data_IF_122750525060
#
_entry.id   IF_122750525060
#
_cell.length_a   1.000
_cell.length_b   1.000
_cell.length_c   1.000
_cell.angle_alpha   90.00
_cell.angle_beta   90.00
_cell.angle_gamma   90.00
#
_symmetry.space_group_name_H-M   'P 1'
#
loop_
_entity.id
_entity.type
_entity.pdbx_description
1 polymer ?
#
# COMPACT_ATOMS: atom_id res chain seq x y z
N UNK A 1 19.75 -3.73 -4.07
CA UNK A 1 18.93 -3.27 -4.44
C UNK A 1 18.37 -3.48 -5.61
N UNK A 2 16.69 -3.51 -5.05
CA UNK A 2 15.50 -3.65 -5.96
C UNK A 2 15.68 -3.22 -7.23
N UNK A 3 15.42 -3.96 -8.42
CA UNK A 3 15.15 -4.17 -10.10
C UNK A 3 13.67 -3.78 -9.96
N UNK A 4 13.05 -2.80 -10.95
CA UNK A 4 11.85 -2.59 -11.40
C UNK A 4 11.66 -2.74 -12.96
N UNK A 5 10.93 -3.96 -13.36
CA UNK A 5 11.02 -4.38 -14.45
C UNK A 5 9.68 -3.89 -15.34
N UNK A 6 9.56 -3.47 -16.30
CA UNK A 6 8.13 -3.20 -17.24
C UNK A 6 7.87 -4.51 -17.78
N UNK A 7 6.80 -4.88 -17.59
CA UNK A 7 5.86 -6.13 -18.46
C UNK A 7 6.59 -7.69 -17.60
N UNK A 8 6.09 -8.64 -18.31
CA UNK A 8 6.12 -10.22 -17.95
C UNK A 8 7.51 -10.62 -18.94
N UNK A 9 7.15 -10.09 -19.81
CA UNK A 9 8.12 -10.69 -21.18
C UNK A 9 10.04 -11.13 -20.57
N UNK A 10 10.26 -10.43 -19.73
CA UNK A 10 11.58 -10.72 -18.63
C UNK A 10 11.45 -11.59 -17.84
N UNK A 11 10.29 -12.38 -17.00
CA UNK A 11 9.96 -12.77 -16.33
C UNK A 11 11.43 -14.26 -16.24
N UNK A 12 11.01 -15.31 -17.79
CA UNK A 12 11.96 -16.41 -17.52
C UNK A 12 13.56 -16.17 -17.66
N UNK A 13 14.14 -14.97 -18.26
CA UNK A 13 15.15 -14.64 -17.82
C UNK A 13 15.48 -14.13 -16.66
N UNK A 14 14.83 -13.58 -15.42
CA UNK A 14 15.19 -13.08 -14.02
C UNK A 14 14.64 -14.23 -13.35
N UNK A 15 14.16 -15.46 -13.95
CA UNK A 15 14.05 -16.96 -13.15
C UNK A 15 15.05 -17.55 -13.38
N UNK A 16 15.93 -17.47 -14.44
CA UNK A 16 16.87 -18.14 -14.74
C UNK A 16 18.30 -17.60 -14.03
N UNK A 17 18.06 -15.92 -14.00
CA UNK A 17 19.35 -14.88 -13.40
C UNK A 17 19.41 -15.66 -11.51
N UNK A 18 18.49 -15.90 -11.42
CA UNK A 18 18.21 -16.44 -9.53
C UNK A 18 18.16 -18.02 -9.98
N UNK A 19 18.63 -18.60 -10.81
CA UNK A 19 19.12 -20.05 -10.59
C UNK A 19 17.71 -20.98 -9.84
N UNK A 20 16.40 -20.20 -9.97
CA UNK A 20 15.12 -20.84 -9.91
C UNK A 20 14.74 -22.31 -9.89
N UNK A 21 14.87 -22.90 -9.24
CA UNK A 21 14.68 -24.54 -10.16
C UNK A 21 13.28 -24.77 -9.48
N UNK A 22 12.68 -24.54 -8.64
CA UNK A 22 11.27 -25.06 -7.39
C UNK A 22 10.84 -23.34 -7.01
N UNK A 23 9.95 -23.39 -7.70
CA UNK A 23 9.10 -22.05 -7.98
C UNK A 23 7.77 -22.48 -6.43
N UNK A 24 7.94 -21.57 -5.97
CA UNK A 24 6.49 -21.11 -4.84
C UNK A 24 6.03 -19.92 -5.56
N UNK A 25 4.70 -20.26 -5.59
CA UNK A 25 3.59 -19.27 -6.64
C UNK A 25 2.51 -19.26 -5.90
N UNK A 26 2.76 -17.41 -5.14
CA UNK A 26 1.63 -17.03 -4.67
C UNK A 26 1.01 -16.05 -4.89
N UNK A 27 -0.55 -16.69 -4.70
CA UNK A 27 -1.79 -16.07 -5.69
C UNK A 27 -2.93 -16.29 -5.05
N UNK A 28 -3.78 -14.74 -5.46
CA UNK A 28 -5.07 -14.39 -5.06
C UNK A 28 -6.13 -14.86 -5.83
N UNK A 29 -7.25 -14.53 -5.22
CA UNK A 29 -8.38 -15.71 -6.25
C UNK A 29 -8.97 -14.48 -7.62
N UNK A 30 -8.27 -13.68 -7.68
CA UNK A 30 -7.98 -12.80 -8.81
C UNK A 30 -7.23 -14.01 -10.12
N UNK A 31 -6.18 -14.56 -9.84
CA UNK A 31 -4.70 -15.29 -10.34
C UNK A 31 -5.86 -15.98 -11.90
N UNK A 32 -6.78 -16.69 -12.09
CA UNK A 32 -7.60 -17.10 -12.46
C UNK A 32 -8.00 -16.47 -13.72
N UNK A 33 -8.47 -15.05 -13.46
CA UNK A 33 -9.40 -13.96 -14.75
C UNK A 33 -7.73 -12.82 -15.36
N UNK A 34 -6.50 -13.36 -14.75
CA UNK A 34 -5.58 -12.12 -15.26
C UNK A 34 -5.16 -13.32 -16.65
N UNK A 35 -4.58 -12.21 -17.83
CA UNK A 35 -4.45 -12.19 -18.88
C UNK A 35 -2.95 -12.79 -18.82
N UNK A 36 -2.28 -12.61 -17.95
CA UNK A 36 -1.10 -13.18 -17.84
C UNK A 36 -0.85 -14.73 -17.60
N UNK A 37 -1.80 -15.22 -16.71
CA UNK A 37 -1.71 -16.62 -16.50
C UNK A 37 -1.29 -17.49 -17.07
N UNK A 38 -1.52 -17.23 -18.32
CA UNK A 38 -1.28 -18.61 -19.45
C UNK A 38 0.62 -18.37 -19.23
N UNK A 39 1.30 -16.97 -19.12
CA UNK A 39 2.52 -16.81 -19.32
C UNK A 39 3.31 -17.61 -18.50
N UNK A 40 2.52 -17.41 -17.09
CA UNK A 40 3.29 -17.76 -15.54
C UNK A 40 2.96 -19.18 -15.51
N UNK A 41 2.27 -19.60 -16.20
CA UNK A 41 1.73 -21.28 -15.72
C UNK A 41 2.77 -21.78 -17.20
N UNK A 42 3.57 -21.45 -17.70
CA UNK A 42 4.20 -21.77 -18.82
C UNK A 42 5.84 -21.87 -18.78
N UNK A 43 6.04 -20.52 -17.29
CA UNK A 43 7.39 -20.40 -16.56
C UNK A 43 8.35 -21.87 -17.08
N UNK A 44 9.16 -21.56 -17.43
CA UNK A 44 10.05 -22.97 -17.97
C UNK A 44 10.87 -23.46 -16.23
N UNK A 45 10.36 -23.86 -15.52
CA UNK A 45 10.97 -23.86 -14.25
C UNK A 45 10.74 -25.73 -14.11
N UNK A 46 11.47 -25.96 -13.43
CA UNK A 46 11.54 -27.79 -12.74
C UNK A 46 10.30 -28.49 -12.36
N UNK A 47 9.85 -27.36 -11.44
CA UNK A 47 8.11 -27.63 -10.59
C UNK A 47 7.90 -26.14 -10.11
N UNK A 48 6.61 -25.99 -10.17
CA UNK A 48 5.93 -25.02 -9.35
C UNK A 48 4.97 -25.47 -8.44
N UNK A 49 4.78 -24.89 -7.46
CA UNK A 49 4.01 -24.60 -6.42
C UNK A 49 2.86 -23.93 -5.68
N UNK A 50 1.62 -24.09 -5.92
CA UNK A 50 1.15 -22.77 -5.94
C UNK A 50 0.28 -23.16 -4.41
N UNK A 51 0.56 -21.95 -3.67
CA UNK A 51 -0.14 -21.21 -2.55
C UNK A 51 -1.47 -20.12 -2.70
N UNK A 52 -2.62 -20.01 -2.23
CA UNK A 52 -3.71 -19.37 -2.38
C UNK A 52 -4.69 -19.60 -1.14
N UNK A 53 -3.98 -20.67 -0.05
CA UNK A 53 -4.83 -20.72 0.55
C UNK A 53 -4.91 -19.63 1.87
N UNK A 54 -5.19 -18.17 1.62
CA UNK A 54 -5.29 -17.00 1.77
C UNK A 54 -6.44 -16.38 1.77
N UNK A 55 -6.53 -15.19 2.56
CA UNK A 55 -8.05 -14.45 2.33
C UNK A 55 -7.51 -12.68 2.15
N UNK A 56 -8.23 -11.86 1.49
CA UNK A 56 -8.05 -10.51 1.98
C UNK A 56 -7.82 -9.88 3.48
N UNK A 57 -6.69 -9.54 3.50
CA UNK A 57 -6.38 -8.96 5.17
C UNK A 57 -5.85 -10.82 5.56
N UNK A 58 -4.62 -11.20 5.19
CA UNK A 58 -4.35 -12.10 5.87
C UNK A 58 -4.10 -12.80 6.90
N UNK A 59 -4.79 -13.94 7.38
CA UNK A 59 -4.75 -14.44 9.05
C UNK A 59 -2.98 -14.85 8.79
N UNK A 60 -2.50 -14.91 10.47
CA UNK A 60 -1.09 -15.66 11.11
C UNK A 60 -1.51 -17.21 10.25
N UNK A 61 -2.41 -18.27 10.88
CA UNK A 61 -2.07 -19.49 11.00
C UNK A 61 -2.32 -19.65 9.25
N UNK A 62 -2.56 -18.87 8.33
CA UNK A 62 -2.86 -18.36 6.67
C UNK A 62 -1.18 -18.63 6.28
N UNK A 63 -0.41 -17.90 7.15
CA UNK A 63 0.67 -17.56 6.80
C UNK A 63 1.45 -18.57 6.73
N UNK A 64 1.43 -19.46 7.90
CA UNK A 64 2.13 -20.25 8.53
C UNK A 64 1.50 -22.17 7.64
N UNK A 65 0.40 -21.82 7.13
CA UNK A 65 0.43 -23.04 5.92
C UNK A 65 1.20 -22.81 4.72
N UNK A 66 1.40 -21.74 4.41
CA UNK A 66 2.38 -21.24 3.19
C UNK A 66 3.64 -21.43 3.50
N UNK A 67 4.44 -21.15 4.79
CA UNK A 67 5.64 -21.69 5.45
C UNK A 67 6.02 -23.02 5.28
N UNK A 68 4.72 -24.09 6.05
CA UNK A 68 4.99 -25.72 5.79
C UNK A 68 5.00 -25.75 4.32
N UNK A 69 4.21 -25.43 3.38
CA UNK A 69 4.13 -26.02 1.94
C UNK A 69 5.75 -25.44 1.60
N UNK A 70 6.13 -24.22 2.03
CA UNK A 70 7.13 -23.92 0.89
C UNK A 70 8.23 -24.80 1.30
N UNK A 71 8.59 -25.25 2.67
CA UNK A 71 9.29 -26.29 3.47
C UNK A 71 9.24 -27.28 2.73
N UNK A 72 8.50 -28.16 2.85
CA UNK A 72 7.96 -28.93 2.11
C UNK A 72 8.28 -29.84 0.98
N UNK A 73 8.00 -28.44 0.16
CA UNK A 73 8.08 -28.57 -1.26
C UNK A 73 9.53 -28.51 -1.69
N UNK A 74 10.59 -27.84 -0.72
CA UNK A 74 11.64 -27.66 -1.25
C UNK A 74 11.69 -26.39 -1.98
N UNK A 75 11.28 -25.16 -2.53
CA UNK A 75 11.15 -24.41 -3.13
C UNK A 75 12.30 -23.42 -2.62
N UNK A 76 12.70 -22.60 -3.51
CA UNK A 76 14.26 -22.17 -3.65
C UNK A 76 14.03 -20.64 -3.67
N UNK A 77 12.53 -20.10 -4.63
CA UNK A 77 12.41 -18.91 -4.89
C UNK A 77 10.78 -19.23 -4.73
N UNK A 78 10.90 -17.19 -4.42
CA UNK A 78 9.15 -17.13 -4.02
C UNK A 78 8.76 -15.95 -5.54
N UNK A 79 7.40 -16.52 -6.02
CA UNK A 79 6.66 -15.33 -7.14
C UNK A 79 5.25 -15.10 -6.53
N UNK A 80 5.34 -13.76 -6.27
CA UNK A 80 3.80 -13.26 -5.63
C UNK A 80 3.00 -12.40 -6.78
N UNK A 81 2.19 -13.44 -7.18
CA UNK A 81 0.54 -12.87 -8.07
C UNK A 81 -0.36 -12.51 -8.06
N UNK A 82 -0.33 -11.00 -7.39
CA UNK A 82 -1.87 -10.49 -6.48
C UNK A 82 -1.86 -9.06 -6.28
N UNK A 83 -2.65 -8.80 -5.87
CA UNK A 83 -2.30 -7.80 -4.66
C UNK A 83 -1.80 -7.53 -3.54
N UNK A 84 -1.73 -6.35 -2.85
CA UNK A 84 -0.90 -6.40 -1.61
C UNK A 84 -1.10 -7.44 -0.64
N UNK A 85 -2.31 -8.08 -0.35
CA UNK A 85 -2.57 -9.44 0.40
C UNK A 85 -1.51 -10.40 -0.34
N UNK A 86 -1.62 -10.04 -1.55
CA UNK A 86 -0.72 -11.83 -1.32
C UNK A 86 0.83 -11.17 -1.67
N UNK A 87 1.24 -10.53 -2.27
CA UNK A 87 2.55 -9.58 -1.53
C UNK A 87 2.63 -9.98 -0.31
N UNK A 88 1.82 -9.28 0.69
CA UNK A 88 2.22 -9.43 1.90
C UNK A 88 2.35 -10.93 2.55
N UNK A 89 1.60 -11.71 2.21
CA UNK A 89 1.94 -13.05 2.36
C UNK A 89 3.18 -13.85 2.54
N UNK A 90 3.18 -13.65 0.85
CA UNK A 90 4.91 -14.00 0.33
C UNK A 90 5.94 -13.25 1.14
N UNK A 91 6.05 -12.40 1.51
CA UNK A 91 6.74 -11.48 2.50
C UNK A 91 6.93 -12.51 3.83
N UNK A 92 5.93 -12.28 4.72
CA UNK A 92 5.71 -13.24 5.86
C UNK A 92 6.21 -14.50 5.65
N UNK A 93 5.93 -15.18 4.45
CA UNK A 93 6.28 -16.69 4.28
C UNK A 93 8.03 -16.44 4.32
N UNK A 94 8.26 -15.83 3.38
CA UNK A 94 10.30 -15.40 3.45
C UNK A 94 10.75 -14.94 4.80
N UNK A 95 10.23 -14.24 5.19
CA UNK A 95 10.75 -13.90 6.75
C UNK A 95 10.82 -14.67 7.76
N UNK A 96 9.30 -15.84 7.83
CA UNK A 96 9.24 -17.00 8.79
C UNK A 96 10.32 -18.32 8.47
N UNK A 97 10.57 -18.50 7.19
CA UNK A 97 11.45 -19.35 6.62
C UNK A 97 12.45 -19.24 6.79
N UNK A 98 13.18 -18.27 6.45
CA UNK A 98 14.48 -17.92 6.77
C UNK A 98 15.01 -16.80 8.19
N UNK A 99 14.13 -16.70 9.19
CA UNK A 99 14.42 -16.85 10.49
C UNK A 99 14.44 -17.84 11.52
N UNK A 100 15.47 -17.60 12.03
CA UNK A 100 15.69 -19.06 13.29
C UNK A 100 14.70 -19.09 14.22
N UNK A 101 13.47 -17.89 14.67
CA UNK A 101 12.58 -17.95 15.34
C UNK A 101 11.38 -18.72 14.70
N UNK A 102 11.59 -18.91 13.16
CA UNK A 102 10.44 -19.52 11.79
C UNK A 102 9.18 -18.78 12.61
N UNK A 103 8.11 -19.60 12.36
CA UNK A 103 6.66 -18.65 12.61
C UNK A 103 6.62 -17.47 13.30
N UNK A 104 7.41 -17.80 14.69
CA UNK A 104 7.38 -17.05 15.68
C UNK A 104 8.35 -15.96 15.11
N UNK A 105 8.94 -15.51 14.23
CA UNK A 105 9.33 -14.08 13.68
C UNK A 105 8.47 -13.43 13.04
N UNK A 106 7.09 -13.48 13.07
CA UNK A 106 5.77 -13.46 12.14
C UNK A 106 4.86 -12.63 13.19
N UNK A 107 4.73 -12.85 14.82
CA UNK A 107 4.26 -12.87 16.04
C UNK A 107 4.64 -11.50 16.62
N UNK A 108 3.33 -10.84 17.17
CA UNK A 108 4.01 -10.10 18.19
C UNK A 108 4.45 -10.78 19.97
N UNK A 109 5.70 -10.40 20.41
CA UNK A 109 5.90 -8.94 20.39
C UNK A 109 7.27 -8.92 19.20
N UNK A 110 7.77 -10.70 18.36
CA UNK A 110 8.71 -10.36 17.75
C UNK A 110 8.56 -9.70 16.67
N UNK A 111 7.51 -9.61 15.89
CA UNK A 111 6.89 -8.67 14.43
C UNK A 111 7.68 -7.51 14.63
N UNK A 112 7.87 -6.71 16.10
CA UNK A 112 8.14 -5.42 16.34
C UNK A 112 9.92 -5.48 16.06
N UNK A 113 10.88 -6.58 16.10
CA UNK A 113 11.45 -6.44 16.48
C UNK A 113 12.52 -6.55 15.10
N UNK A 114 13.38 -6.33 14.26
CA UNK A 114 14.26 -5.98 12.92
C UNK A 114 14.92 -7.29 13.10
N UNK A 115 14.55 -8.67 12.94
CA UNK A 115 14.83 -9.83 12.73
C UNK A 115 16.06 -10.13 11.79
N UNK A 116 17.10 -9.54 12.10
CA UNK A 116 18.06 -9.93 11.18
C UNK A 116 18.05 -11.40 9.89
N UNK A 117 17.93 -11.59 9.05
CA UNK A 117 17.95 -12.39 7.76
C UNK A 117 18.81 -12.09 6.80
N UNK A 118 18.87 -12.96 5.84
CA UNK A 118 19.62 -13.06 4.81
C UNK A 118 19.18 -13.59 3.39
N UNK A 119 17.85 -12.35 3.41
CA UNK A 119 17.18 -12.36 1.92
C UNK A 119 17.32 -12.77 1.03
N UNK A 120 19.05 -12.49 0.33
CA UNK A 120 19.06 -12.88 -0.64
C UNK A 120 19.35 -14.57 -0.67
N UNK A 121 19.11 -14.78 0.19
CA UNK A 121 19.03 -16.87 -0.06
C UNK A 121 17.94 -17.06 -0.64
N UNK A 122 16.33 -16.37 -0.53
CA UNK A 122 15.28 -17.02 -1.01
C UNK A 122 14.76 -15.63 -2.19
N UNK A 123 15.14 -15.63 -3.59
CA UNK A 123 14.75 -14.45 -4.43
C UNK A 123 13.33 -14.63 -4.39
N UNK A 124 13.05 -13.13 -4.21
CA UNK A 124 11.60 -12.69 -4.21
C UNK A 124 11.33 -11.95 -5.35
N UNK A 125 9.85 -12.45 -6.16
CA UNK A 125 9.72 -11.64 -7.17
C UNK A 125 8.19 -11.39 -7.02
N UNK A 126 7.83 -9.84 -7.25
CA UNK A 126 6.38 -9.45 -7.10
C UNK A 126 5.52 -8.73 -8.72
N UNK A 127 4.45 -9.58 -8.81
CA UNK A 127 3.73 -8.89 -10.08
C UNK A 127 2.26 -8.32 -9.30
N UNK A 128 2.66 -7.21 -9.16
CA UNK A 128 1.02 -6.50 -8.48
C UNK A 128 0.13 -6.45 -9.69
N UNK A 129 -1.30 -7.04 -8.78
CA UNK A 129 -2.43 -6.89 -9.54
C UNK A 129 -2.80 -5.71 -9.31
N UNK A 130 -2.88 -4.62 -8.68
CA UNK A 130 -3.34 -3.71 -8.49
C UNK A 130 -2.37 -2.31 -8.39
N UNK A 131 -3.31 -1.66 -8.48
CA UNK A 131 -2.38 -0.16 -9.30
C UNK A 131 -2.30 0.72 -7.25
N UNK A 132 -2.18 0.61 -6.14
CA UNK A 132 -2.85 1.18 -5.03
C UNK A 132 -1.80 0.96 -4.29
N UNK A 133 -1.17 -0.21 -3.41
CA UNK A 133 -0.46 -0.19 -1.94
C UNK A 133 0.84 -0.05 -1.83
N UNK A 134 1.05 -0.30 -3.69
CA UNK A 134 2.93 -0.36 -3.64
C UNK A 134 3.52 -1.46 -2.77
N UNK A 135 2.72 -2.17 -2.43
CA UNK A 135 3.51 -3.61 -1.44
C UNK A 135 4.67 -4.17 -2.04
N UNK A 136 5.17 -4.33 -3.45
CA UNK A 136 5.94 -4.89 -4.40
C UNK A 136 7.50 -4.29 -3.79
N UNK A 137 6.93 -2.63 -3.35
CA UNK A 137 8.31 -1.76 -3.13
C UNK A 137 8.09 -1.27 -2.04
N UNK A 138 8.03 -2.04 -1.20
CA UNK A 138 7.73 -1.70 0.62
C UNK A 138 8.42 -3.18 1.26
N UNK A 139 9.26 -2.60 2.11
CA UNK A 139 10.11 -3.75 3.36
C UNK A 139 8.84 -4.00 4.30
N UNK A 140 7.49 -3.47 4.49
CA UNK A 140 6.53 -3.88 5.39
C UNK A 140 5.57 -4.92 4.76
N UNK A 141 4.92 -6.00 5.70
CA UNK A 141 3.65 -6.36 4.98
C UNK A 141 2.69 -6.58 6.40
N UNK A 142 1.60 -6.94 5.92
CA UNK A 142 0.22 -6.98 6.71
C UNK A 142 -0.01 -7.87 7.23
N UNK A 143 -0.29 -8.67 8.31
CA UNK A 143 -1.04 -9.85 8.08
C UNK A 143 -2.29 -9.43 9.83
N UNK A 144 -3.35 -10.64 10.28
CA UNK A 144 -4.03 -10.42 11.01
C UNK A 144 -3.71 -11.45 12.19
N UNK A 145 -3.41 -10.90 13.73
CA UNK A 145 -3.11 -11.86 14.90
C UNK A 145 -3.92 -11.43 15.85
N UNK A 146 -4.84 -13.13 16.26
CA UNK A 146 -5.48 -12.14 17.06
C UNK A 146 -6.56 -11.67 16.93
N UNK A 147 -7.18 -11.18 15.32
CA UNK A 147 -8.43 -10.41 15.56
C UNK A 147 -7.72 -9.35 15.01
N UNK A 148 -6.60 -8.67 15.51
CA UNK A 148 -5.63 -7.48 15.69
C UNK A 148 -4.79 -7.16 14.19
N UNK A 149 -4.05 -6.22 13.81
CA UNK A 149 -3.70 -5.87 12.01
C UNK A 149 -2.26 -6.00 13.16
N UNK A 150 -1.40 -6.56 12.94
CA UNK A 150 0.13 -6.35 12.65
C UNK A 150 0.74 -5.90 11.48
N UNK A 151 2.05 -5.52 11.72
CA UNK A 151 2.31 -4.66 10.66
C UNK A 151 4.41 -5.36 10.54
N UNK A 152 4.38 -6.49 9.98
CA UNK A 152 6.25 -6.90 9.95
C UNK A 152 7.11 -6.00 9.04
N UNK A 153 8.00 -5.83 9.75
CA UNK A 153 9.30 -4.70 9.08
C UNK A 153 10.46 -5.37 8.96
N UNK A 154 10.98 -5.86 8.12
CA UNK A 154 12.39 -6.37 7.58
C UNK A 154 13.07 -6.18 6.11
N UNK A 155 13.83 -5.10 6.07
CA UNK A 155 14.82 -5.39 4.76
C UNK A 155 14.42 -6.19 3.96
N UNK A 156 14.81 -7.65 4.65
CA UNK A 156 15.00 -8.80 3.59
C UNK A 156 13.89 -9.41 3.32
N UNK A 157 12.62 -9.12 3.16
CA UNK A 157 11.48 -8.93 3.14
C UNK A 157 11.02 -8.51 1.79
N UNK A 158 12.09 -7.20 1.31
CA UNK A 158 11.64 -6.26 0.20
C UNK A 158 11.83 -7.37 -1.28
N UNK A 159 11.33 -7.25 -1.91
CA UNK A 159 11.14 -8.20 -3.60
C UNK A 159 12.68 -7.41 -4.31
N UNK A 160 13.16 -8.67 -4.48
CA UNK A 160 14.08 -8.37 -5.34
C UNK A 160 14.08 -7.53 -6.63
N UNK A 161 12.92 -8.51 -7.59
CA UNK A 161 12.38 -7.59 -8.88
C UNK A 161 10.74 -7.24 -8.27
N UNK A 162 10.22 -6.07 -8.68
CA UNK A 162 9.26 -5.99 -9.18
C UNK A 162 8.72 -5.86 -10.48
N UNK A 163 8.08 -6.90 -10.95
CA UNK A 163 7.52 -6.57 -12.35
C UNK A 163 6.25 -6.38 -12.63
N UNK A 164 6.19 -4.98 -13.47
CA UNK A 164 5.38 -3.96 -13.51
C UNK A 164 4.47 -4.60 -14.98
N UNK A 165 2.99 -4.85 -14.71
CA UNK A 165 2.39 -5.33 -16.37
C UNK A 165 1.39 -4.38 -16.27
N UNK A 166 1.34 -3.35 -16.63
CA UNK A 166 -0.16 -2.61 -16.76
C UNK A 166 -1.69 -3.42 -17.29
N UNK A 167 -1.44 -4.58 -17.64
CA UNK A 167 -2.38 -4.52 -18.80
C UNK A 167 -3.39 -6.02 -17.71
N UNK A 168 -2.96 -6.34 -16.64
CA UNK A 168 -3.40 -6.92 -15.28
C UNK A 168 -4.92 -5.97 -15.19
N UNK A 169 -4.53 -4.77 -15.19
CA UNK A 169 -5.44 -3.56 -14.54
C UNK A 169 -6.72 -3.76 -15.68
N UNK A 170 -6.50 -4.73 -17.00
CA UNK A 170 -7.93 -4.18 -17.54
C UNK A 170 -9.01 -4.57 -17.07
N UNK A 171 -8.65 -6.07 -16.32
CA UNK A 171 -9.42 -6.94 -15.83
C UNK A 171 -10.08 -6.46 -14.44
N UNK A 172 -9.32 -5.42 -13.53
CA UNK A 172 -9.96 -4.87 -12.19
C UNK A 172 -11.20 -4.34 -12.06
N UNK A 173 -11.89 -4.76 -11.70
CA UNK A 173 -13.27 -3.95 -11.28
C UNK A 173 -13.38 -2.67 -11.17
N UNK A 174 -14.63 -1.87 -11.79
CA UNK A 174 -13.88 -0.56 -11.55
C UNK A 174 -13.43 0.18 -10.38
N UNK A 175 -14.58 -0.62 -9.60
CA UNK A 175 -14.45 0.01 -7.83
C UNK A 175 -13.13 0.07 -7.19
N UNK A 176 -12.69 -0.81 -7.39
CA UNK A 176 -11.38 -1.66 -7.01
C UNK A 176 -10.19 -0.61 -7.64
N UNK A 177 -10.17 -0.05 -9.15
CA UNK A 177 -9.17 0.48 -9.58
C UNK A 177 -9.40 1.85 -8.89
N UNK A 178 -10.88 2.61 -8.47
CA UNK A 178 -11.18 3.75 -7.97
C UNK A 178 -10.62 3.87 -6.65
N UNK A 179 -10.63 3.00 -5.88
CA UNK A 179 -9.92 2.75 -4.93
C UNK A 179 -8.78 2.72 -4.74
N UNK A 180 -7.88 1.88 -5.16
CA UNK A 180 -6.13 1.56 -5.28
C UNK A 180 -5.67 2.86 -5.94
N UNK A 181 -5.98 3.47 -6.92
CA UNK A 181 -5.35 4.47 -7.44
C UNK A 181 -5.68 5.81 -6.64
N UNK A 182 -6.55 5.77 -5.76
CA UNK A 182 -7.04 6.87 -4.72
C UNK A 182 -5.86 6.38 -3.41
N UNK A 183 -5.82 5.33 -3.30
CA UNK A 183 -4.75 4.88 -2.17
C UNK A 183 -3.32 5.26 -2.27
N UNK A 184 -2.69 5.02 -3.70
CA UNK A 184 -1.25 5.45 -4.20
C UNK A 184 -1.54 6.96 -4.14
N UNK A 185 -2.40 7.68 -4.46
CA UNK A 185 -2.97 9.20 -4.52
C UNK A 185 -3.12 9.51 -3.01
N UNK A 186 -3.05 9.09 -1.93
CA UNK A 186 -3.34 9.36 -0.23
C UNK A 186 -1.72 9.21 0.17
N UNK A 187 -1.02 7.96 -0.23
CA UNK A 187 0.35 7.32 -0.19
C UNK A 187 1.50 8.39 -0.41
N UNK A 188 1.24 9.36 -1.52
CA UNK A 188 2.24 10.02 -2.15
C UNK A 188 1.99 11.59 -1.58
N UNK A 189 0.70 12.10 -1.55
CA UNK A 189 0.86 13.18 -0.52
C UNK A 189 0.98 12.93 0.85
N UNK A 190 0.51 11.90 1.80
CA UNK A 190 1.16 11.93 3.18
C UNK A 190 2.82 11.46 3.02
N UNK A 191 3.01 10.71 2.44
CA UNK A 191 4.44 10.70 2.21
C UNK A 191 5.19 12.26 2.04
N UNK A 192 4.78 12.87 1.07
CA UNK A 192 5.61 14.15 0.94
C UNK A 192 5.56 14.79 2.45
N UNK A 193 4.56 15.58 2.94
CA UNK A 193 4.30 16.10 4.18
C UNK A 193 4.80 15.31 5.45
N UNK A 194 5.42 13.91 5.26
CA UNK A 194 5.59 13.22 6.82
C UNK A 194 7.10 14.01 7.45
N UNK A 195 6.93 13.99 8.64
CA UNK A 195 7.69 14.02 9.83
C UNK A 195 8.94 13.20 8.87
N UNK A 196 8.98 12.58 8.47
CA UNK A 196 10.27 11.44 8.26
C UNK A 196 10.21 11.38 6.84
N UNK A 197 9.81 12.40 5.78
CA UNK A 197 10.48 12.87 4.53
C UNK A 197 11.87 13.38 4.09
N UNK A 198 12.14 12.56 3.03
CA UNK A 198 13.47 12.71 2.80
C UNK A 198 13.35 13.33 1.28
N UNK A 199 14.77 13.63 0.65
CA UNK A 199 14.53 14.19 -0.85
C UNK A 199 14.36 12.90 -1.31
N UNK A 200 14.64 12.17 -1.31
CA UNK A 200 14.53 10.59 -1.88
C UNK A 200 12.89 10.03 -1.86
N UNK A 201 12.15 10.54 -0.41
CA UNK A 201 11.31 10.34 -0.87
C UNK A 201 10.11 11.04 -1.47
N UNK A 202 10.53 12.64 -1.25
CA UNK A 202 10.23 13.82 -2.00
C UNK A 202 9.65 13.55 -3.18
N UNK A 203 10.84 12.83 -4.05
CA UNK A 203 10.92 12.97 -5.73
C UNK A 203 9.27 11.65 -5.89
N UNK A 204 9.76 10.57 -5.72
CA UNK A 204 8.82 9.78 -5.48
C UNK A 204 7.66 9.90 -5.08
N UNK A 205 7.08 10.71 -4.01
CA UNK A 205 5.77 11.39 -3.58
C UNK A 205 5.40 12.57 -5.08
N UNK A 206 6.25 13.35 -5.79
CA UNK A 206 6.01 14.48 -6.47
C UNK A 206 5.85 13.31 -7.81
N UNK A 207 6.56 12.64 -7.87
CA UNK A 207 6.06 11.31 -9.30
C UNK A 207 5.04 10.85 -9.21
N UNK A 208 4.41 10.59 -8.00
CA UNK A 208 3.16 9.91 -7.51
C UNK A 208 2.08 10.57 -8.15
N UNK A 209 2.23 11.64 -7.16
CA UNK A 209 1.19 13.04 -7.59
C UNK A 209 0.92 13.35 -9.01
N UNK A 210 1.90 13.69 -9.98
CA UNK A 210 2.26 14.30 -10.85
C UNK A 210 1.45 13.17 -11.98
N UNK A 211 1.79 11.90 -12.09
CA UNK A 211 1.57 11.01 -12.66
C UNK A 211 0.02 10.49 -12.71
N UNK A 212 -0.45 10.59 -11.24
CA UNK A 212 -2.00 10.34 -11.09
C UNK A 212 -2.83 11.54 -12.00
N UNK A 213 -2.37 12.47 -11.21
CA UNK A 213 -3.15 13.75 -11.51
C UNK A 213 -3.74 14.10 -13.24
N UNK A 214 -2.13 13.52 -13.75
CA UNK A 214 -2.01 13.06 -15.37
C UNK A 214 -3.00 12.55 -16.17
N UNK A 215 -3.15 11.19 -15.42
CA UNK A 215 -3.65 10.15 -16.47
C UNK A 215 -5.21 9.50 -15.54
N UNK A 216 -5.42 9.91 -13.84
CA UNK A 216 -6.95 9.25 -13.52
C UNK A 216 -7.95 9.26 -14.48
N UNK A 217 -8.17 10.58 -15.15
CA UNK A 217 -9.21 10.11 -16.01
C UNK A 217 -9.69 9.30 -16.93
N UNK A 218 -8.44 9.63 -17.59
CA UNK A 218 -8.55 8.25 -18.96
C UNK A 218 -8.04 6.80 -18.20
N UNK A 219 -7.46 6.30 -17.07
CA UNK A 219 -7.24 5.42 -16.57
C UNK A 219 -8.77 4.82 -15.93
N UNK A 220 -9.89 5.73 -15.31
CA UNK A 220 -10.58 5.23 -14.97
C UNK A 220 -11.98 4.99 -15.55
N UNK A 221 -12.15 5.91 -16.43
CA UNK A 221 -13.49 5.98 -17.53
C UNK A 221 -13.54 5.84 -18.85
N UNK A 222 -11.73 5.98 -19.24
CA UNK A 222 -11.69 5.61 -20.43
C UNK A 222 -10.84 4.09 -20.62
N UNK A 223 -10.69 3.62 -19.77
CA UNK A 223 -9.83 1.85 -19.59
C UNK A 223 -8.59 2.54 -20.80
N UNK A 224 -7.95 3.38 -20.46
CA UNK A 224 -6.48 3.58 -21.61
C UNK A 224 -5.35 2.68 -20.84
N UNK A 225 -4.66 2.26 -21.82
CA UNK A 225 -3.46 1.26 -21.53
C UNK A 225 -2.80 2.06 -21.41
N UNK A 226 -2.48 3.20 -22.02
CA UNK A 226 -1.04 4.65 -21.48
C UNK A 226 -1.32 4.73 -20.01
N UNK A 227 -2.59 5.18 -19.99
CA UNK A 227 -2.68 5.90 -18.40
C UNK A 227 -2.90 5.32 -17.61
N UNK A 228 -2.87 3.60 -17.62
CA UNK A 228 -2.77 1.93 -16.62
C UNK A 228 -1.23 1.91 -16.39
N UNK A 229 -0.56 1.73 -17.51
CA UNK A 229 0.90 2.26 -17.67
C UNK A 229 1.35 3.31 -16.28
N UNK A 230 0.92 4.30 -16.66
CA UNK A 230 1.50 5.42 -15.59
C UNK A 230 1.04 5.26 -14.33
N UNK A 231 -0.50 4.55 -14.10
CA UNK A 231 -0.85 4.81 -13.16
C UNK A 231 -0.51 3.46 -12.01
N UNK A 232 0.49 2.77 -12.97
CA UNK A 232 0.82 1.25 -12.01
C UNK A 232 2.10 1.85 -11.56
N UNK A 233 3.17 2.89 -12.52
CA UNK A 233 3.72 3.29 -12.06
C UNK A 233 3.66 4.42 -10.55
N UNK A 234 2.80 4.86 -10.41
CA UNK A 234 2.54 6.26 -9.76
C UNK A 234 2.54 5.17 -8.98
N UNK A 235 1.64 3.77 -8.27
CA UNK A 235 1.70 3.07 -7.19
C UNK A 235 2.78 2.71 -6.72
N UNK A 236 3.89 2.34 -7.54
CA UNK A 236 5.22 1.54 -7.55
C UNK A 236 5.89 2.74 -7.28
N UNK A 237 5.98 4.21 -7.02
CA UNK A 237 6.38 5.55 -6.98
C UNK A 237 5.98 5.86 -5.23
N UNK A 238 4.19 5.78 -5.13
CA UNK A 238 3.77 5.82 -3.69
C UNK A 238 4.65 4.88 -2.95
N UNK A 239 4.75 3.38 -3.29
CA UNK A 239 4.93 2.15 -2.47
C UNK A 239 6.45 2.80 -1.75
N UNK A 240 7.40 3.45 -2.62
CA UNK A 240 9.22 3.38 -2.56
C UNK A 240 8.72 4.64 -1.38
N UNK A 241 7.91 5.49 -2.19
CA UNK A 241 8.13 6.73 -0.91
C UNK A 241 7.69 6.31 0.59
N UNK A 242 6.44 5.45 0.97
CA UNK A 242 6.10 5.16 2.32
C UNK A 242 7.03 4.02 3.04
N UNK A 243 7.70 3.25 2.09
CA UNK A 243 8.86 2.66 2.67
C UNK A 243 9.85 3.22 3.24
N UNK A 244 10.03 4.51 3.09
CA UNK A 244 10.90 5.81 3.71
C UNK A 244 9.77 6.12 5.07
N UNK A 245 9.30 7.08 4.47
CA UNK A 245 8.43 7.60 5.13
C UNK A 245 7.32 7.20 6.38
N UNK A 246 7.06 5.77 5.98
CA UNK A 246 5.77 5.53 6.07
C UNK A 246 4.27 6.22 6.16
N UNK A 247 3.39 6.08 6.39
CA UNK A 247 2.16 7.20 5.85
C UNK A 247 1.49 7.66 7.18
N UNK A 248 0.64 8.83 7.55
CA UNK A 248 0.54 9.60 8.27
C UNK A 248 -1.24 9.19 9.01
N UNK A 249 -1.74 10.44 9.40
CA UNK A 249 -2.88 10.51 9.62
C UNK A 249 -3.70 9.87 9.14
N UNK A 250 -4.16 10.41 7.58
CA UNK A 250 -5.25 9.34 6.74
C UNK A 250 -5.31 8.08 7.03
N UNK A 251 -4.10 7.47 6.74
CA UNK A 251 -3.77 6.36 6.88
C UNK A 251 -4.54 5.83 8.04
N UNK A 252 -3.90 6.08 9.22
CA UNK A 252 -3.93 6.12 10.43
C UNK A 252 -5.52 5.72 11.12
N UNK A 253 -6.08 6.90 10.23
CA UNK A 253 -7.76 7.02 10.70
C UNK A 253 -8.68 6.03 9.77
N UNK A 254 -8.21 5.85 9.15
CA UNK A 254 -8.69 4.40 7.79
C UNK A 254 -9.32 3.48 8.63
N UNK A 255 -8.21 2.78 9.34
CA UNK A 255 -8.21 1.55 9.06
C UNK A 255 -9.95 0.63 10.05
N UNK A 256 -10.48 1.88 11.12
CA UNK A 256 -11.01 1.43 11.84
C UNK A 256 -12.96 1.90 11.04
N UNK A 257 -12.84 2.95 9.52
CA UNK A 257 -13.57 3.18 8.81
C UNK A 257 -13.80 1.81 8.26
N UNK A 258 -12.52 1.39 7.41
CA UNK A 258 -12.18 0.28 6.69
C UNK A 258 -13.49 -0.85 7.40
N UNK A 259 -13.60 -1.69 8.87
CA UNK A 259 -14.29 -2.39 9.35
C UNK A 259 -15.12 -2.27 9.67
N UNK A 260 -16.01 -0.96 9.80
CA UNK A 260 -16.52 -0.59 10.64
C UNK A 260 -18.18 -0.82 9.30
N UNK A 261 -17.56 0.33 8.15
CA UNK A 261 -18.23 0.68 7.40
C UNK A 261 -18.26 -0.37 5.65
N UNK A 262 -17.25 -1.72 6.02
CA UNK A 262 -17.17 -1.86 5.02
C UNK A 262 -16.12 -1.86 3.68
N UNK A 263 -15.74 -0.33 3.58
CA UNK A 263 -15.11 0.24 3.00
C UNK A 263 -13.44 -0.22 2.18
N UNK A 264 -13.47 -0.52 0.85
CA UNK A 264 -12.25 -1.09 0.83
C UNK A 264 -11.28 0.29 1.55
N UNK A 265 -10.02 -0.06 1.29
CA UNK A 265 -8.84 0.03 2.13
C UNK A 265 -8.59 2.21 1.81
N UNK A 266 -8.22 2.20 0.64
CA UNK A 266 -7.84 2.98 -0.68
C UNK A 266 -8.77 4.40 -0.38
N UNK A 267 -10.80 3.73 -0.62
CA UNK A 267 -11.52 4.48 -0.30
C UNK A 267 -11.77 5.13 0.89
N UNK A 268 -11.28 4.26 2.61
CA UNK A 268 -11.25 4.51 3.70
C UNK A 268 -10.16 5.77 3.81
N UNK A 269 -9.53 5.63 3.21
CA UNK A 269 -8.33 6.61 3.09
C UNK A 269 -8.35 7.79 2.36
N UNK A 270 -9.21 7.79 1.58
CA UNK A 270 -9.62 8.99 0.43
C UNK A 270 -10.67 10.05 1.39
N UNK A 271 -11.57 9.57 2.39
CA UNK A 271 -12.66 9.69 2.39
C UNK A 271 -12.30 11.18 4.35
N UNK A 272 -10.69 10.33 4.56
CA UNK A 272 -9.75 11.06 5.38
C UNK A 272 -8.95 11.87 5.52
N UNK A 273 -8.42 11.66 3.81
CA UNK A 273 -6.94 12.91 3.57
C UNK A 273 -7.71 14.45 3.83
N UNK A 274 -8.61 14.81 2.87
CA UNK A 274 -9.23 16.12 2.70
C UNK A 274 -9.45 16.93 4.08
N UNK A 275 -10.03 15.79 5.32
CA UNK A 275 -10.50 16.95 6.12
C UNK A 275 -9.18 17.33 7.02
N UNK A 276 -8.07 15.74 7.18
CA UNK A 276 -7.18 16.16 7.69
C UNK A 276 -6.03 17.00 6.99
N UNK A 277 -6.23 17.43 5.51
CA UNK A 277 -5.12 18.15 4.63
C UNK A 277 -5.94 19.67 5.27
N UNK A 278 -7.40 19.82 5.67
CA UNK A 278 -8.15 21.36 5.53
C UNK A 278 -7.28 21.97 6.89
N UNK A 279 -7.81 20.81 8.24
CA UNK A 279 -7.39 20.55 8.99
C UNK A 279 -5.79 21.41 9.22
N UNK A 280 -4.81 21.05 8.96
CA UNK A 280 -3.61 21.13 8.94
C UNK A 280 -3.10 22.34 8.90
N UNK A 281 -3.63 22.78 7.61
CA UNK A 281 -3.59 24.48 6.93
C UNK A 281 -4.23 25.18 7.93
N UNK A 282 -5.12 24.94 8.49
CA UNK A 282 -6.08 25.45 9.95
C UNK A 282 -5.45 25.96 11.04
N UNK A 283 -4.45 25.18 11.40
CA UNK A 283 -3.48 24.55 12.84
C UNK A 283 -2.15 24.33 12.44
N UNK A 284 -1.87 25.51 11.69
CA UNK A 284 -0.17 25.36 11.72
C UNK A 284 0.43 25.72 12.73
N UNK A 285 -0.08 26.65 14.07
CA UNK A 285 0.46 26.71 15.02
C UNK A 285 0.76 25.37 15.79
N UNK A 286 -0.07 24.22 15.50
CA UNK A 286 0.35 23.01 16.34
C UNK A 286 1.67 21.92 15.52
N UNK A 287 2.06 22.63 14.48
CA UNK A 287 3.52 22.16 13.81
C UNK A 287 4.24 21.36 14.68
N UNK A 288 4.85 20.04 14.76
CA UNK A 288 5.64 19.51 15.51
C UNK A 288 6.71 18.74 14.49
N UNK A 289 6.95 18.88 13.34
CA UNK A 289 7.80 18.75 12.19
C UNK A 289 8.84 20.04 12.94
N UNK A 290 10.20 18.95 12.72
CA UNK A 290 11.38 19.86 13.59
C UNK A 290 11.65 20.88 12.16
N UNK A 291 11.23 20.83 10.95
CA UNK A 291 11.55 21.64 10.08
C UNK A 291 10.65 23.01 10.30
N UNK A 292 9.77 23.18 10.82
CA UNK A 292 9.00 24.21 10.87
C UNK A 292 7.65 24.47 10.30
N UNK A 293 7.04 25.53 10.35
CA UNK A 293 5.86 25.71 10.12
C UNK A 293 5.86 26.45 8.40
N UNK A 294 6.67 27.01 7.76
CA UNK A 294 7.35 27.38 6.57
C UNK A 294 7.47 26.11 6.15
N UNK A 295 8.64 25.86 6.28
CA UNK A 295 8.91 24.43 5.74
C UNK A 295 7.02 23.60 5.24
N UNK A 296 6.52 23.18 6.22
CA UNK A 296 5.46 22.56 6.01
C UNK A 296 4.48 23.05 4.78
N UNK A 297 4.20 24.87 5.05
CA UNK A 297 3.69 25.14 4.50
C UNK A 297 4.11 25.45 3.09
N UNK A 298 5.40 25.34 2.32
CA UNK A 298 5.89 25.28 1.30
C UNK A 298 5.82 23.88 1.05
N UNK A 299 5.85 22.58 1.31
CA UNK A 299 5.80 21.05 1.08
C UNK A 299 3.73 21.45 0.74
N UNK A 300 3.25 22.18 1.34
CA UNK A 300 1.65 22.08 0.80
C UNK A 300 1.45 22.49 -0.35
N UNK A 301 2.09 23.89 -0.55
CA UNK A 301 2.17 24.58 -2.10
C UNK A 301 2.97 23.80 -3.30
N UNK A 302 4.25 23.10 -2.71
CA UNK A 302 4.35 22.09 -4.04
C UNK A 302 3.63 20.90 -4.30
N UNK A 303 2.80 20.42 -3.19
CA UNK A 303 1.78 19.57 -3.86
C UNK A 303 0.59 20.08 -4.46
N UNK A 304 -0.07 21.27 -4.10
CA UNK A 304 -0.56 22.14 -5.04
C UNK A 304 -0.55 22.14 -6.44
N UNK A 305 0.79 22.22 -6.77
CA UNK A 305 1.53 22.64 -7.80
C UNK A 305 1.67 21.04 -8.40
N UNK A 306 2.20 20.56 -8.16
CA UNK A 306 2.11 18.47 -8.73
C UNK A 306 0.47 18.62 -8.50
N UNK A 307 -0.21 18.62 -8.02
CA UNK A 307 -1.60 18.85 -8.55
C UNK A 307 -2.45 19.44 -9.53
N UNK A 308 -1.66 20.54 -10.03
CA UNK A 308 -1.94 21.53 -11.03
C UNK A 308 -2.90 22.74 -10.62
N UNK A 309 -2.75 23.15 -9.14
CA UNK A 309 -3.37 24.13 -8.25
C UNK A 309 -2.55 24.87 -7.71
N UNK A 310 -3.16 26.28 -8.20
CA UNK A 310 -2.71 27.14 -7.73
C UNK A 310 -2.27 27.67 -6.21
N UNK A 311 -3.22 27.30 -5.38
CA UNK A 311 -3.36 26.60 -3.49
C UNK A 311 -3.38 25.33 -3.26
N UNK A 312 -2.71 25.83 -1.64
CA UNK A 312 -3.44 23.48 -1.17
C UNK A 312 -5.25 24.00 -1.02
N UNK A 313 -5.66 24.89 -0.69
CA UNK A 313 -7.04 25.00 -0.73
C UNK A 313 -7.64 24.66 -2.43
N UNK A 314 -7.47 25.12 -2.98
CA UNK A 314 -8.11 24.83 -4.45
C UNK A 314 -7.24 23.01 -4.51
N UNK A 315 -6.25 22.75 -4.24
CA UNK A 315 -6.04 20.72 -4.11
C UNK A 315 -6.98 19.99 -3.44
N UNK A 316 -7.37 20.64 -1.99
CA UNK A 316 -8.47 20.07 -1.42
C UNK A 316 -9.77 19.67 -1.69
N UNK A 317 -10.62 20.95 -3.15
CA UNK A 317 -11.60 21.26 -3.46
C UNK A 317 -11.71 20.15 -4.79
N UNK A 318 -9.98 20.05 -5.32
CA UNK A 318 -9.84 19.29 -6.43
C UNK A 318 -10.00 17.65 -6.09
N UNK A 319 -9.46 17.60 -5.00
CA UNK A 319 -9.73 16.07 -4.67
C UNK A 319 -11.03 15.41 -4.58
N UNK A 320 -11.65 16.42 -3.28
CA UNK A 320 -13.28 16.00 -3.20
C UNK A 320 -13.74 16.32 -4.77
N UNK A 321 -14.00 16.72 -5.38
CA UNK A 321 -14.47 16.65 -6.92
C UNK A 321 -13.66 15.25 -7.43
N UNK A 322 -12.24 14.86 -7.50
CA UNK A 322 -12.52 13.90 -8.09
C UNK A 322 -13.00 12.74 -7.39
N UNK A 323 -13.13 12.54 -5.94
CA UNK A 323 -13.91 11.70 -5.13
C UNK A 323 -15.09 11.82 -5.95
N UNK A 324 -16.12 12.69 -5.62
CA UNK A 324 -17.17 12.93 -6.31
C UNK A 324 -17.57 12.24 -7.79
N UNK A 325 -16.54 12.71 -8.26
CA UNK A 325 -16.75 12.31 -10.15
C UNK A 325 -16.71 10.59 -10.25
N UNK A 326 -15.92 9.90 -9.03
CA UNK A 326 -15.79 8.72 -9.18
C UNK A 326 -16.71 7.78 -8.09
N UNK A 327 -17.13 8.91 -7.48
CA UNK A 327 -18.95 8.73 -6.97
C UNK A 327 -18.03 7.27 -5.48
N UNK A 328 -17.22 7.98 -4.90
CA UNK A 328 -16.27 7.87 -3.20
C UNK A 328 -16.83 8.47 -2.54
N UNK A 329 -17.79 8.14 -2.18
CA UNK A 329 -18.76 9.11 -0.76
C UNK A 329 -18.55 8.52 0.45
N UNK A 330 -18.85 9.69 1.00
CA UNK A 330 -18.55 9.45 2.67
C UNK A 330 -19.22 8.44 3.27
N UNK A 331 -18.64 7.75 4.44
CA UNK A 331 -19.83 7.09 5.02
C UNK A 331 -21.03 7.72 5.70
N UNK A 332 -21.81 6.71 5.55
CA UNK A 332 -22.89 6.89 6.25
C UNK A 332 -23.52 6.22 7.48
N UNK A 333 -23.34 7.31 8.58
CA UNK A 333 -23.81 6.30 10.08
C UNK A 333 -24.96 6.62 10.45
N UNK A 334 -25.71 4.99 10.93
CA UNK A 334 -26.71 5.16 11.73
C UNK A 334 -27.04 5.53 13.11
N UNK A 335 -25.53 5.37 13.38
CA UNK A 335 -25.24 5.85 14.97
C UNK A 335 -24.25 6.69 15.38
N UNK A 336 -24.67 7.91 14.60
CA UNK A 336 -23.00 8.47 14.17
C UNK A 336 -22.25 9.13 15.88
N UNK A 337 -23.21 9.11 17.21
CA UNK A 337 -22.61 9.31 18.21
C UNK A 337 -21.62 8.43 18.86
N UNK A 338 -22.24 6.90 18.53
CA UNK A 338 -21.69 5.50 19.08
C UNK A 338 -20.38 5.57 18.20
N UNK A 339 -20.47 5.72 16.89
CA UNK A 339 -19.45 5.50 16.01
C UNK A 339 -17.91 6.19 16.14
N UNK A 340 -18.28 7.71 16.39
CA UNK A 340 -17.57 8.57 16.52
C UNK A 340 -16.66 8.19 18.08
N UNK A 341 -17.27 7.75 18.92
CA UNK A 341 -16.39 7.31 20.21
C UNK A 341 -15.80 5.62 19.56
N UNK A 342 -16.18 4.30 19.24
CA UNK A 342 -15.43 3.41 18.25
C UNK A 342 -14.39 4.51 17.48
N UNK A 343 -14.76 5.17 16.62
CA UNK A 343 -13.75 5.35 15.64
C UNK A 343 -12.15 6.19 16.39
N UNK A 344 -13.10 6.98 17.25
CA UNK A 344 -11.84 7.90 18.05
C UNK A 344 -10.89 7.37 19.13
N UNK A 345 -11.70 6.77 19.66
CA UNK A 345 -10.86 5.29 20.42
C UNK A 345 -9.59 4.65 19.95
N UNK A 346 -9.83 4.00 18.48
CA UNK A 346 -9.42 3.38 17.82
C UNK A 346 -8.29 3.76 17.09
N UNK A 347 -7.76 5.20 16.83
CA UNK A 347 -6.65 5.34 16.28
C UNK A 347 -5.40 5.27 17.34
N UNK A 348 -4.49 4.40 16.51
CA UNK A 348 -3.46 4.13 17.15
C UNK A 348 -2.14 5.41 17.22
N UNK A 349 -2.14 6.15 18.46
CA UNK A 349 -1.15 7.15 18.82
C UNK A 349 -0.04 7.10 18.24
N UNK A 350 0.65 5.92 17.85
CA UNK A 350 2.04 5.98 17.69
C UNK A 350 2.37 6.33 15.79
N UNK A 351 1.16 6.15 15.11
CA UNK A 351 1.13 6.48 13.82
C UNK A 351 0.73 7.43 13.54
N UNK A 352 0.06 8.59 14.41
CA UNK A 352 -0.27 9.93 14.31
C UNK A 352 1.23 10.78 14.13
N UNK A 353 2.38 10.36 14.89
CA UNK A 353 3.84 10.96 15.12
C UNK A 353 4.44 11.43 13.72
N UNK A 354 4.14 10.40 12.84
CA UNK A 354 4.54 11.06 11.39
C UNK A 354 4.01 12.14 10.96
N UNK A 355 2.48 12.46 11.23
CA UNK A 355 1.56 13.35 10.76
C UNK A 355 2.33 14.83 11.58
N UNK A 356 2.69 15.91 10.58
CA UNK A 356 3.57 16.87 10.55
C UNK A 356 2.57 18.01 11.75
N UNK A 357 1.67 17.34 11.44
CA UNK A 357 0.42 18.26 12.75
C UNK A 357 -0.10 17.60 13.66
N UNK A 358 0.18 18.36 14.98
CA UNK A 358 -0.57 17.34 16.52
C UNK A 358 -1.92 16.92 16.39
N UNK A 359 -2.24 16.17 16.61
CA UNK A 359 -3.70 15.77 16.37
C UNK A 359 -4.46 14.88 17.77
N UNK A 360 -4.37 15.73 18.77
CA UNK A 360 -5.02 15.11 19.94
C UNK A 360 -6.51 14.68 19.54
N UNK A 361 -7.07 13.38 20.81
CA UNK A 361 -8.39 13.09 20.78
C UNK A 361 -9.67 14.16 20.48
N UNK A 362 -9.61 15.12 20.63
CA UNK A 362 -10.63 16.46 20.02
C UNK A 362 -10.06 16.62 18.90
N UNK A 363 -9.43 16.33 18.15
CA UNK A 363 -8.91 17.09 17.01
C UNK A 363 -9.42 15.55 16.14
N UNK A 364 -9.36 14.70 16.52
CA UNK A 364 -9.62 13.32 16.11
C UNK A 364 -11.00 13.02 15.44
N UNK A 365 -11.89 13.17 17.29
CA UNK A 365 -13.44 13.57 16.76
C UNK A 365 -13.93 14.55 16.38
N UNK A 366 -13.49 15.70 15.95
CA UNK A 366 -14.40 16.74 14.82
C UNK A 366 -13.71 16.38 13.16
N UNK A 367 -12.62 15.50 12.99
CA UNK A 367 -11.77 15.40 11.61
C UNK A 367 -12.88 14.17 11.35
N UNK A 368 -13.46 13.20 12.27
CA UNK A 368 -14.54 12.00 11.98
C UNK A 368 -15.69 12.77 11.98
N UNK A 369 -16.43 13.76 13.02
CA UNK A 369 -17.47 14.11 12.51
C UNK A 369 -18.11 14.83 11.32
N UNK A 370 -16.88 15.56 10.53
CA UNK A 370 -17.00 16.24 8.86
C UNK A 370 -16.99 14.94 8.25
N UNK A 371 -16.19 13.42 8.77
CA UNK A 371 -16.02 12.15 7.60
C UNK A 371 -17.52 11.66 7.71
N UNK A 372 -18.08 11.41 8.50
CA UNK A 372 -19.18 11.04 8.93
C UNK A 372 -20.65 11.83 8.44
N UNK A 373 -21.27 10.87 7.84
CA UNK A 373 -22.61 11.70 7.16
C UNK A 373 -24.10 11.12 7.73
#
# INVERSE_FOLDING_TARGET
>A
MQQIINGIANLPNILKEVGCKKLFLVIDSSYSFLNIKDAIETLPVEEKVNFSDFTPNPLFEQVCKGVDLFKSSHCDTILAVGGGSAIDVAKCIKLAVLAEDGNAAIIPPLVSKRIPIDGSKIPFIAIPTTAGTGSESTHNAVMYYEGAKQTVTNDGVLPDYAVLEPSVLKTLPLYQKKCTMMDALCQGIESWWSVNSTEESYEYSRKTVELIMSNWHKYIFENDEEAASQIMLAANYSGRAINITQTTAAHAMSYKITSLYKLPHGHAVAVCLPEIWEYMIEHLEKCIDVRGQDYLTDIFTKIAKAMGCESPTLSISKFRKMMKDMELLNPISSNKKGDLIVLSTSVNPVRLKNNPVELDTQSILYLYDKILK
#
